data_IF_105396063918
#
_entry.id   IF_105396063918
#
_cell.length_a   1.000
_cell.length_b   1.000
_cell.length_c   1.000
_cell.angle_alpha   90.00
_cell.angle_beta   90.00
_cell.angle_gamma   90.00
#
_symmetry.space_group_name_H-M   'P 1'
#
loop_
_entity.id
_entity.type
_entity.pdbx_description
1 polymer ?
#
# COMPACT_ATOMS: atom_id res chain seq x y z
N UNK A 1 23.23 -0.45 -1.04
CA UNK A 1 24.01 -1.55 -0.58
C UNK A 1 22.94 -2.30 -0.44
N UNK A 2 23.07 -3.79 -0.41
CA UNK A 2 22.34 -5.42 -0.23
C UNK A 2 22.44 -5.31 1.10
N UNK A 3 21.22 -5.17 1.67
CA UNK A 3 21.64 -5.78 3.26
C UNK A 3 21.71 -7.25 3.58
N UNK A 4 21.55 -8.05 2.54
CA UNK A 4 21.49 -9.75 2.03
C UNK A 4 22.67 -9.70 1.89
N UNK A 5 23.53 -9.29 1.60
CA UNK A 5 25.15 -9.56 1.12
C UNK A 5 25.89 -9.06 2.68
N UNK A 6 25.41 -8.39 3.03
CA UNK A 6 26.30 -7.88 4.33
C UNK A 6 25.67 -8.50 5.76
N UNK A 7 24.29 -9.17 5.76
CA UNK A 7 23.87 -10.87 6.61
C UNK A 7 24.61 -11.84 6.08
N UNK A 8 24.38 -12.38 5.28
CA UNK A 8 25.31 -14.07 4.39
C UNK A 8 26.32 -13.32 4.91
N UNK A 9 27.41 -12.51 4.77
CA UNK A 9 28.96 -12.18 4.90
C UNK A 9 28.88 -12.30 6.77
N UNK A 10 28.52 -11.86 7.20
CA UNK A 10 28.05 -11.86 8.66
C UNK A 10 28.10 -13.08 9.44
N UNK A 11 27.18 -13.63 9.00
CA UNK A 11 26.83 -15.01 8.92
C UNK A 11 27.90 -16.11 9.06
N UNK A 12 28.99 -15.99 7.28
CA UNK A 12 29.55 -16.90 7.03
C UNK A 12 30.82 -16.83 8.75
N UNK A 13 31.41 -15.63 8.98
CA UNK A 13 32.40 -15.29 10.22
C UNK A 13 31.91 -15.31 11.49
N UNK A 14 30.56 -15.71 11.77
CA UNK A 14 29.91 -16.46 13.21
C UNK A 14 29.71 -15.30 13.63
N UNK A 15 29.14 -14.40 12.71
CA UNK A 15 28.73 -13.01 13.68
C UNK A 15 26.96 -13.23 13.17
N UNK A 16 25.89 -13.23 13.96
CA UNK A 16 24.73 -13.02 14.02
C UNK A 16 24.25 -12.06 14.03
N UNK A 17 23.63 -11.18 13.33
CA UNK A 17 23.33 -9.56 12.89
C UNK A 17 21.62 -9.79 13.15
N UNK A 18 21.27 -10.14 14.83
CA UNK A 18 19.76 -10.18 15.01
C UNK A 18 19.11 -8.42 15.05
N UNK A 19 19.79 -7.90 14.90
CA UNK A 19 19.43 -6.00 14.51
C UNK A 19 18.73 -6.43 13.03
N UNK A 20 19.60 -6.58 12.19
CA UNK A 20 19.25 -5.98 11.00
C UNK A 20 18.31 -7.65 10.54
N UNK A 21 18.35 -8.60 10.68
CA UNK A 21 17.25 -9.50 10.88
C UNK A 21 16.26 -9.16 10.99
N UNK A 22 16.40 -8.82 12.82
CA UNK A 22 14.19 -8.33 13.45
C UNK A 22 14.13 -7.13 12.58
N UNK A 23 14.65 -6.18 12.01
CA UNK A 23 14.50 -5.08 11.11
C UNK A 23 14.03 -5.59 9.48
N UNK A 24 14.52 -6.30 9.11
CA UNK A 24 13.85 -7.44 8.23
C UNK A 24 12.21 -8.08 8.34
N UNK A 25 12.37 -8.57 9.25
CA UNK A 25 10.64 -9.63 9.53
C UNK A 25 9.84 -8.57 9.41
N UNK A 26 10.67 -7.27 10.37
CA UNK A 26 9.02 -5.95 10.47
C UNK A 26 8.78 -5.14 9.24
N UNK A 27 9.99 -5.43 8.63
CA UNK A 27 9.48 -5.00 7.31
C UNK A 27 9.01 -5.48 6.15
N UNK A 28 9.26 -6.84 6.34
CA UNK A 28 8.55 -7.77 5.19
C UNK A 28 7.35 -7.75 6.25
N UNK A 29 6.87 -8.08 7.07
CA UNK A 29 5.53 -8.18 7.85
C UNK A 29 4.93 -6.83 7.56
N UNK A 30 5.31 -5.52 7.19
CA UNK A 30 4.71 -4.33 7.19
C UNK A 30 3.35 -4.24 6.43
N UNK A 31 3.63 -5.10 4.86
CA UNK A 31 2.39 -5.16 3.80
C UNK A 31 0.83 -5.63 4.92
N UNK A 32 1.12 -6.89 4.91
CA UNK A 32 0.52 -7.45 6.15
C UNK A 32 -0.30 -6.70 7.12
N UNK A 33 0.92 -6.18 7.63
CA UNK A 33 -0.07 -5.16 8.53
C UNK A 33 -0.76 -4.30 8.14
N UNK A 34 -0.36 -3.28 7.20
CA UNK A 34 -1.32 -2.58 6.86
C UNK A 34 -2.69 -2.66 6.51
N UNK A 35 -2.42 -4.40 5.38
CA UNK A 35 -4.14 -4.80 4.94
C UNK A 35 -4.80 -5.10 6.09
N UNK A 36 -4.01 -5.76 6.75
CA UNK A 36 -4.94 -5.55 8.39
C UNK A 36 -6.01 -4.73 9.02
N UNK A 37 -5.01 -3.33 9.12
CA UNK A 37 -5.42 -2.12 10.13
C UNK A 37 -6.82 -1.77 8.84
N UNK A 38 -6.21 -1.87 7.54
CA UNK A 38 -7.51 -1.32 6.30
C UNK A 38 -8.99 -2.30 6.48
N UNK A 39 -8.39 -3.59 6.79
CA UNK A 39 -9.83 -4.50 7.02
C UNK A 39 -10.04 -3.96 7.81
N UNK A 40 -9.64 -4.10 9.52
CA UNK A 40 -10.03 -3.63 10.59
C UNK A 40 -11.19 -2.32 10.58
N UNK A 41 -10.51 -1.16 9.58
CA UNK A 41 -11.45 -0.28 9.86
C UNK A 41 -12.39 -0.10 8.66
N UNK A 42 -12.87 -1.27 7.56
CA UNK A 42 -13.63 -1.40 6.47
C UNK A 42 -14.34 -2.23 7.86
N UNK A 43 -14.68 -3.22 8.81
CA UNK A 43 -15.57 -3.72 9.40
C UNK A 43 -15.78 -3.10 10.62
N UNK A 44 -15.27 -1.67 11.18
CA UNK A 44 -15.74 -0.93 11.86
C UNK A 44 -16.62 -0.13 11.08
N UNK A 45 -17.26 -0.21 10.12
CA UNK A 45 -17.71 0.69 9.39
C UNK A 45 -18.82 -0.31 8.17
N UNK A 46 -18.38 -1.41 9.24
CA UNK A 46 -19.96 -2.34 8.16
C UNK A 46 -19.56 -2.17 6.56
N UNK A 47 -18.64 -2.39 6.05
CA UNK A 47 -17.91 -2.45 4.74
C UNK A 47 -17.38 -4.34 4.75
N UNK A 48 -18.27 -5.02 3.81
CA UNK A 48 -18.03 -6.60 3.92
C UNK A 48 -16.83 -6.16 2.62
N UNK A 49 -15.86 -7.18 3.43
CA UNK A 49 -14.71 -7.04 2.56
C UNK A 49 -14.76 -8.06 1.22
N UNK A 50 -15.75 -9.22 1.30
CA UNK A 50 -15.82 -9.92 0.32
C UNK A 50 -16.48 -9.49 -0.90
N UNK A 51 -16.30 -9.30 -2.29
CA UNK A 51 -16.26 -8.55 -3.19
C UNK A 51 -16.34 -6.96 -3.44
N UNK A 52 -15.63 -6.36 -2.05
CA UNK A 52 -15.01 -5.31 -1.94
C UNK A 52 -14.29 -4.92 -2.79
N UNK A 53 -13.94 -2.87 -3.33
CA UNK A 53 -13.44 -2.43 -4.46
C UNK A 53 -12.39 -2.37 -3.17
N UNK A 54 -11.16 -2.37 -3.34
CA UNK A 54 -9.80 -1.51 -2.67
C UNK A 54 -8.96 -0.67 -3.79
N UNK A 55 -9.10 0.42 -4.22
CA UNK A 55 -7.86 1.07 -4.35
C UNK A 55 -6.27 1.24 -3.75
N UNK A 56 -5.36 1.37 -4.72
CA UNK A 56 -4.19 0.91 -3.59
C UNK A 56 -3.65 2.68 -4.90
N UNK A 57 -2.80 3.58 -3.91
CA UNK A 57 -2.29 4.61 -4.90
C UNK A 57 -0.81 4.22 -4.47
N UNK A 58 -0.03 4.05 -5.64
CA UNK A 58 1.15 4.08 -5.80
C UNK A 58 1.87 2.34 -5.73
N UNK A 59 2.60 1.92 -6.35
CA UNK A 59 3.21 0.53 -6.91
C UNK A 59 4.93 0.58 -6.53
N UNK A 60 5.41 1.87 -7.11
CA UNK A 60 6.49 2.05 -6.67
C UNK A 60 7.46 1.49 -5.30
N UNK A 61 8.72 1.66 -5.50
CA UNK A 61 9.52 1.21 -4.46
C UNK A 61 9.71 2.92 -3.68
N UNK A 62 9.47 3.57 -4.42
CA UNK A 62 10.08 5.21 -3.75
C UNK A 62 8.66 6.40 -4.78
N UNK A 63 8.66 7.35 -4.20
CA UNK A 63 7.84 8.19 -4.77
C UNK A 63 8.74 9.20 -5.85
N UNK A 64 7.83 9.50 -6.90
CA UNK A 64 8.52 10.10 -7.97
C UNK A 64 9.54 9.15 -8.26
N UNK A 65 9.53 7.48 -8.91
CA UNK A 65 10.59 7.04 -9.60
C UNK A 65 9.84 5.80 -9.75
N UNK A 66 9.89 5.31 -11.40
CA UNK A 66 9.33 3.96 -11.76
C UNK A 66 9.97 2.95 -11.74
N UNK A 67 10.96 2.81 -10.28
CA UNK A 67 11.27 1.46 -9.84
C UNK A 67 10.14 0.91 -9.21
N UNK A 68 9.41 -0.39 -9.53
CA UNK A 68 8.76 -1.40 -8.72
C UNK A 68 9.31 -2.48 -8.05
N UNK A 69 10.86 -2.48 -8.04
CA UNK A 69 11.14 -3.33 -7.37
C UNK A 69 11.29 -3.53 -5.95
N UNK A 70 11.27 -4.89 -4.99
CA UNK A 70 10.98 -4.48 -4.17
C UNK A 70 9.83 -3.46 -3.12
N UNK A 71 8.66 -3.13 -4.50
CA UNK A 71 7.75 -2.54 -3.53
C UNK A 71 7.13 -3.46 -2.72
N UNK A 72 6.62 -3.11 -1.43
CA UNK A 72 5.46 -3.81 -0.59
C UNK A 72 4.04 -3.66 -1.04
N UNK A 73 4.07 -3.04 -2.26
CA UNK A 73 2.56 -3.03 -2.49
C UNK A 73 1.75 -4.34 -3.00
N UNK A 74 2.66 -5.44 -3.18
CA UNK A 74 2.65 -6.64 -3.64
C UNK A 74 1.98 -7.51 -2.40
N UNK A 75 2.45 -7.05 -1.76
CA UNK A 75 2.01 -7.85 -0.18
C UNK A 75 0.53 -7.36 0.39
N UNK A 76 0.65 -6.10 0.26
CA UNK A 76 -0.77 -5.68 0.18
C UNK A 76 -1.79 -6.26 -0.56
N UNK A 77 -1.76 -5.89 -1.61
CA UNK A 77 -2.46 -6.75 -2.75
C UNK A 77 -2.46 -8.39 -2.57
N UNK A 78 -1.91 -8.84 -2.73
CA UNK A 78 -1.83 -10.19 -1.90
C UNK A 78 -2.82 -10.76 -0.92
N UNK A 79 -2.51 -9.77 -0.34
CA UNK A 79 -3.26 -10.38 1.12
C UNK A 79 -5.17 -9.26 1.06
N UNK A 80 -5.13 -8.69 1.05
CA UNK A 80 -6.60 -7.84 0.33
C UNK A 80 -7.14 -9.41 -0.34
N UNK A 81 -6.63 -9.93 -1.74
CA UNK A 81 -6.66 -10.64 -2.57
C UNK A 81 -7.56 -11.99 -1.63
N UNK A 82 -6.47 -12.52 -0.64
CA UNK A 82 -6.66 -13.63 0.18
C UNK A 82 -8.32 -13.70 1.07
N UNK A 83 -8.44 -12.43 1.30
CA UNK A 83 -9.67 -11.90 2.18
C UNK A 83 -10.79 -11.36 0.69
N UNK A 84 -10.51 -12.25 -0.72
CA UNK A 84 -11.64 -12.07 -1.89
C UNK A 84 -12.33 -10.40 -2.16
N UNK A 85 -11.23 -9.84 -1.62
CA UNK A 85 -11.48 -8.47 -2.14
C UNK A 85 -10.52 -7.71 -3.47
N UNK A 86 -11.41 -7.25 -4.17
CA UNK A 86 -11.26 -6.72 -5.52
C UNK A 86 -10.11 -5.44 -5.19
N UNK A 87 -8.84 -5.76 -5.70
CA UNK A 87 -7.97 -4.67 -6.02
C UNK A 87 -7.31 -4.27 -6.91
N UNK A 88 -7.56 -2.88 -7.78
CA UNK A 88 -6.89 -1.82 -8.68
C UNK A 88 -5.70 -1.21 -7.94
N UNK A 89 -4.74 -0.84 -8.91
CA UNK A 89 -3.87 0.04 -8.01
C UNK A 89 -3.71 1.06 -9.40
N UNK A 90 -3.14 2.14 -8.72
CA UNK A 90 -2.89 2.81 -9.85
C UNK A 90 -1.42 3.65 -9.61
N UNK A 91 -0.78 4.13 -10.12
CA UNK A 91 0.91 4.61 -10.47
C UNK A 91 1.01 5.38 -11.22
N UNK A 92 1.20 6.73 -11.29
CA UNK A 92 1.33 7.62 -12.08
C UNK A 92 3.25 7.54 -13.20
N UNK A 93 3.47 6.30 -12.44
CA UNK A 93 5.04 6.25 -12.52
C UNK A 93 5.14 4.81 -13.29
N UNK A 94 4.43 4.48 -13.61
CA UNK A 94 4.27 3.09 -13.99
C UNK A 94 3.09 3.13 -15.25
N UNK A 95 3.83 1.91 -16.00
CA UNK A 95 2.51 1.91 -17.39
C UNK A 95 1.51 0.88 -17.13
N UNK A 96 0.27 1.22 -17.27
CA UNK A 96 -0.62 0.20 -16.88
C UNK A 96 -0.98 -1.15 -17.80
N UNK A 97 0.16 -1.36 -18.71
CA UNK A 97 0.35 -2.55 -19.90
C UNK A 97 0.78 -3.41 -18.64
N UNK A 98 1.86 -3.19 -17.63
CA UNK A 98 3.15 -4.11 -16.96
C UNK A 98 2.26 -4.80 -15.57
N UNK A 99 1.13 -4.78 -15.30
CA UNK A 99 0.26 -5.66 -14.55
C UNK A 99 -1.21 -5.54 -15.05
N UNK A 100 -1.59 -6.66 -14.39
CA UNK A 100 -3.41 -6.53 -15.17
C UNK A 100 -4.09 -6.05 -13.60
N UNK A 101 -3.40 -5.36 -12.71
CA UNK A 101 -4.16 -4.71 -11.54
C UNK A 101 -4.07 -3.08 -11.74
N UNK A 102 -3.04 -3.19 -12.40
CA UNK A 102 -2.59 -1.54 -12.66
C UNK A 102 -3.98 -0.46 -13.90
N UNK A 103 -4.31 0.11 -13.35
CA UNK A 103 -5.47 0.81 -13.88
C UNK A 103 -4.62 2.00 -14.70
N UNK A 104 -5.06 2.70 -15.86
CA UNK A 104 -4.84 4.51 -16.05
C UNK A 104 -5.24 5.37 -15.32
N UNK A 105 -6.29 5.24 -14.52
CA UNK A 105 -7.15 6.14 -13.89
C UNK A 105 -8.17 5.85 -13.33
N UNK A 106 -8.08 5.95 -11.78
CA UNK A 106 -9.55 5.42 -10.51
C UNK A 106 -10.78 6.38 -11.32
N UNK A 107 -11.63 5.31 -11.35
CA UNK A 107 -12.74 5.89 -11.43
C UNK A 107 -13.72 6.40 -9.76
N UNK A 108 -14.54 7.59 -10.28
CA UNK A 108 -15.51 8.00 -8.66
C UNK A 108 -16.61 7.09 -8.16
N UNK A 109 -16.71 7.10 -7.06
CA UNK A 109 -17.65 6.54 -6.49
C UNK A 109 -17.24 5.07 -6.61
N UNK A 110 -16.36 4.45 -6.68
CA UNK A 110 -16.19 2.94 -6.98
C UNK A 110 -15.47 1.98 -5.72
N UNK A 111 -14.78 2.57 -5.26
CA UNK A 111 -14.08 2.02 -3.74
C UNK A 111 -14.97 2.28 -2.79
N UNK A 112 -14.68 1.21 -2.56
CA UNK A 112 -14.64 1.19 -0.54
C UNK A 112 -13.91 1.14 0.42
N UNK A 113 -12.37 1.38 -0.03
CA UNK A 113 -11.59 1.79 0.62
C UNK A 113 -10.00 2.46 -0.22
N UNK A 114 -9.56 3.34 -0.07
CA UNK A 114 -8.22 3.91 -0.46
C UNK A 114 -7.02 3.92 0.31
N UNK A 115 -6.11 2.91 -0.15
CA UNK A 115 -4.81 2.87 0.36
C UNK A 115 -3.81 4.18 -0.53
N UNK A 116 -3.20 4.97 0.47
CA UNK A 116 -2.11 5.89 -0.26
C UNK A 116 -0.89 5.25 0.08
N UNK A 117 -0.07 4.37 -0.47
CA UNK A 117 0.93 3.60 -0.32
C UNK A 117 2.08 3.85 -0.58
N UNK A 118 2.01 5.00 -1.71
CA UNK A 118 3.95 6.00 -2.23
C UNK A 118 2.94 7.42 -2.39
N UNK A 119 3.88 8.20 -1.68
CA UNK A 119 4.16 9.72 -1.80
C UNK A 119 4.30 10.40 -2.65
N UNK A 120 3.77 10.04 -4.56
CA UNK A 120 3.67 10.60 -5.23
C UNK A 120 3.43 12.17 -5.44
N UNK A 121 4.21 13.03 -5.85
CA UNK A 121 3.54 14.71 -5.66
C UNK A 121 2.86 14.69 -6.57
N UNK A 122 2.19 13.87 -7.85
CA UNK A 122 0.55 14.00 -8.49
C UNK A 122 -0.61 13.64 -7.24
N UNK A 123 -0.17 12.84 -5.90
CA UNK A 123 -1.50 12.50 -5.25
C UNK A 123 -1.72 13.45 -4.31
N UNK A 124 -0.23 14.36 -3.68
CA UNK A 124 -0.11 15.14 -3.06
C UNK A 124 -0.94 16.47 -3.56
N UNK A 125 -0.67 16.51 -4.79
CA UNK A 125 -1.36 17.38 -5.78
C UNK A 125 -2.74 17.81 -5.80
N UNK A 126 -3.37 16.51 -6.50
CA UNK A 126 -4.41 16.02 -5.85
C UNK A 126 -5.23 16.23 -4.83
N UNK A 127 -4.90 16.19 -3.94
CA UNK A 127 -5.35 16.93 -2.79
C UNK A 127 -6.53 15.92 -2.21
N UNK A 128 -6.94 15.33 -1.12
CA UNK A 128 -7.70 14.65 -0.23
C UNK A 128 -9.26 14.48 -0.56
N UNK A 129 -9.53 15.59 -0.94
CA UNK A 129 -11.26 15.70 -1.59
C UNK A 129 -11.24 14.91 -2.63
N UNK A 130 -10.21 15.46 -3.73
CA UNK A 130 -10.23 14.40 -4.99
C UNK A 130 -9.96 12.95 -4.82
N UNK A 131 -9.06 12.08 -3.73
CA UNK A 131 -9.01 11.27 -3.04
C UNK A 131 -10.31 10.33 -2.88
N UNK A 132 -10.98 11.41 -1.92
CA UNK A 132 -11.90 10.98 -1.08
C UNK A 132 -13.15 10.24 -2.46
N UNK A 133 -13.11 11.25 -3.62
CA UNK A 133 -14.70 10.74 -4.46
C UNK A 133 -14.02 9.99 -5.26
N UNK A 134 -13.08 9.29 -5.26
CA UNK A 134 -12.88 7.87 -5.86
C UNK A 134 -13.87 6.73 -4.96
N UNK A 135 -14.23 7.38 -3.80
CA UNK A 135 -14.71 6.23 -2.85
C UNK A 135 -16.33 6.74 -2.88
N UNK A 136 -17.06 5.32 -2.19
CA UNK A 136 -18.42 5.09 -2.26
C UNK A 136 -19.11 6.47 -0.94
N UNK A 137 -20.41 6.10 -0.69
CA UNK A 137 -20.66 7.03 0.05
C UNK A 137 -20.28 6.42 1.96
N UNK A 138 -19.66 4.89 1.59
CA UNK A 138 -19.56 4.85 3.24
C UNK A 138 -17.35 4.53 2.41
N UNK A 139 -16.49 5.10 3.35
CA UNK A 139 -14.85 4.83 2.55
C UNK A 139 -13.74 4.46 3.36
N UNK A 140 -12.83 3.50 3.82
CA UNK A 140 -12.14 3.86 4.22
C UNK A 140 -11.07 4.53 3.51
N UNK A 141 -10.30 5.52 4.08
CA UNK A 141 -9.07 6.18 3.50
C UNK A 141 -7.82 5.77 4.84
N UNK A 142 -6.87 4.82 3.72
CA UNK A 142 -5.69 4.60 4.93
C UNK A 142 -4.45 5.41 4.60
N UNK A 143 -3.58 6.25 5.36
CA UNK A 143 -2.66 6.95 4.20
C UNK A 143 -1.16 6.37 5.09
N UNK A 144 -0.80 5.25 4.38
CA UNK A 144 0.82 4.92 4.76
C UNK A 144 1.87 5.98 4.97
N UNK A 145 2.04 6.64 4.53
CA UNK A 145 3.18 7.76 4.15
C UNK A 145 2.45 9.09 4.84
N UNK A 146 1.72 9.67 5.50
CA UNK A 146 1.44 10.48 6.50
C UNK A 146 1.46 12.08 5.31
N UNK A 147 0.80 11.78 3.98
CA UNK A 147 0.85 13.14 2.90
C UNK A 147 -0.74 13.83 3.62
N UNK A 148 -1.22 13.54 4.30
CA UNK A 148 -2.69 14.42 4.89
C UNK A 148 -2.92 14.48 6.58
N UNK A 149 -3.41 15.27 7.31
CA UNK A 149 -3.42 15.68 8.13
C UNK A 149 -4.34 14.43 8.93
N UNK A 150 -4.39 13.67 9.90
CA UNK A 150 -5.08 12.66 10.65
C UNK A 150 -6.55 12.87 11.24
N UNK A 151 -6.68 14.04 11.14
CA UNK A 151 -7.98 13.84 10.66
C UNK A 151 -8.98 13.96 9.69
N UNK A 152 -8.12 14.18 8.50
CA UNK A 152 -9.05 13.75 7.10
C UNK A 152 -8.81 12.21 6.35
N UNK A 153 -7.98 11.54 7.33
CA UNK A 153 -8.05 9.78 6.66
C UNK A 153 -8.28 9.02 8.23
N UNK A 154 -8.75 8.00 7.88
CA UNK A 154 -9.07 6.90 8.80
C UNK A 154 -8.35 6.06 9.59
N UNK A 155 -7.07 6.14 8.80
CA UNK A 155 -5.91 5.10 9.30
C UNK A 155 -4.88 5.77 8.83
N UNK A 156 -3.94 5.52 9.57
CA UNK A 156 -2.40 6.18 9.15
C UNK A 156 -1.40 4.92 9.76
N UNK A 157 0.06 4.50 9.19
CA UNK A 157 0.81 3.75 10.04
C UNK A 157 1.79 4.26 11.33
#
# INVERSE_FOLDING_TARGET
MDSYYLTFKAQQVGHHPEVILAGRRINDAMGFHVAERVIRLMLSKRIHIIDSRVLILGMTFKENCPDTRNSRVQDFVSTLQSYHAQVDVHDPWVDASESELLIAEPEADRYDAVIIAVAHEQFIAMGIEVLKAFGKSTLVIFDVKHLFPSSAVDGSL
#
